data_IF_524609894325
#
_entry.id   IF_524609894325
#
_cell.length_a   1.000
_cell.length_b   1.000
_cell.length_c   1.000
_cell.angle_alpha   90.00
_cell.angle_beta   90.00
_cell.angle_gamma   90.00
#
_symmetry.space_group_name_H-M   'P 1'
#
loop_
_entity.id
_entity.type
_entity.pdbx_description
1 polymer ?
#
# COMPACT_ATOMS: atom_id res chain seq x y z
N UNK A 1 8.02 0.66 26.20
CA UNK A 1 6.71 0.95 24.93
C UNK A 1 8.39 1.38 24.19
N UNK A 2 7.93 0.62 23.04
CA UNK A 2 9.34 0.87 21.69
C UNK A 2 8.14 1.57 21.21
N UNK A 3 8.69 3.04 20.49
CA UNK A 3 7.80 3.92 19.97
C UNK A 3 8.50 3.51 18.14
N UNK A 4 8.18 2.29 17.07
CA UNK A 4 8.44 1.68 16.65
C UNK A 4 8.22 2.96 15.39
N UNK A 5 9.47 3.81 14.50
CA UNK A 5 9.00 4.29 13.61
C UNK A 5 9.07 3.41 12.48
N UNK A 6 8.60 3.77 11.68
CA UNK A 6 8.06 2.88 9.99
C UNK A 6 9.60 2.83 9.72
N UNK A 7 10.16 1.35 9.70
CA UNK A 7 11.80 0.69 9.57
C UNK A 7 12.24 1.56 8.28
N UNK A 8 11.31 2.13 6.96
CA UNK A 8 11.51 2.59 5.65
C UNK A 8 12.64 3.85 5.91
N UNK A 9 13.23 4.22 5.40
CA UNK A 9 14.21 5.62 5.29
C UNK A 9 13.10 6.36 4.83
N UNK A 10 12.15 6.29 3.93
CA UNK A 10 11.67 7.90 3.53
C UNK A 10 9.92 6.95 3.00
N UNK A 11 8.84 7.26 3.23
CA UNK A 11 7.47 7.02 3.04
C UNK A 11 6.42 8.56 2.24
N UNK A 12 6.51 8.23 1.06
CA UNK A 12 5.78 9.37 0.25
C UNK A 12 4.74 8.98 -0.21
N UNK A 13 3.87 10.15 -0.65
CA UNK A 13 2.06 9.97 -1.44
C UNK A 13 2.09 10.96 -2.70
N UNK A 14 1.98 9.93 -3.91
CA UNK A 14 1.28 10.86 -4.81
C UNK A 14 0.28 11.48 -4.34
N UNK A 15 -0.02 13.24 -5.36
CA UNK A 15 -1.51 13.47 -5.01
C UNK A 15 -2.94 13.08 -4.94
N UNK A 16 -2.87 11.96 -6.03
CA UNK A 16 -3.84 11.44 -6.34
C UNK A 16 -4.11 10.37 -5.31
N UNK A 17 -2.80 9.73 -4.49
CA UNK A 17 -3.44 8.95 -3.57
C UNK A 17 -4.10 9.28 -2.44
N UNK A 18 -3.77 10.44 -1.71
CA UNK A 18 -4.44 11.39 -1.08
C UNK A 18 -5.83 11.62 -1.32
N UNK A 19 -5.77 12.22 -2.68
CA UNK A 19 -7.51 11.62 -3.30
C UNK A 19 -8.45 10.78 -2.66
N UNK A 20 -7.76 9.81 -3.63
CA UNK A 20 -8.15 8.49 -3.04
C UNK A 20 -8.40 8.35 -1.72
N UNK A 21 -7.69 8.41 -0.22
CA UNK A 21 -8.01 8.70 0.83
C UNK A 21 -9.45 9.73 1.08
N UNK A 22 -9.41 10.57 0.56
CA UNK A 22 -10.64 11.61 0.61
C UNK A 22 -11.94 11.05 0.39
N UNK A 23 -11.73 9.82 -1.00
CA UNK A 23 -12.72 8.91 -1.13
C UNK A 23 -13.16 7.97 -0.55
N UNK A 24 -12.11 7.68 0.38
CA UNK A 24 -12.47 6.53 1.76
C UNK A 24 -12.80 6.91 3.06
N UNK A 25 -13.26 8.30 2.86
CA UNK A 25 -13.51 8.91 4.37
C UNK A 25 -14.62 8.22 5.21
N UNK A 26 -15.49 7.00 4.22
CA UNK A 26 -16.61 6.56 4.78
C UNK A 26 -15.72 5.34 5.73
N UNK A 27 -14.39 4.88 6.04
CA UNK A 27 -13.87 4.31 6.76
C UNK A 27 -13.23 5.09 7.58
N UNK A 28 -13.49 5.70 8.48
CA UNK A 28 -12.75 6.75 9.22
C UNK A 28 -11.62 6.36 9.59
N UNK A 29 -10.85 5.39 10.23
CA UNK A 29 -9.92 4.55 10.66
C UNK A 29 -8.60 4.41 9.46
N UNK A 30 -9.19 4.47 8.32
CA UNK A 30 -8.40 4.35 7.34
C UNK A 30 -6.83 4.94 7.40
N UNK A 31 -6.69 6.29 7.71
CA UNK A 31 -5.08 7.09 8.06
C UNK A 31 -4.81 6.31 8.64
N UNK A 32 -5.22 6.47 10.21
CA UNK A 32 -3.98 5.42 11.11
C UNK A 32 -4.01 4.09 10.84
N UNK A 33 -4.67 3.32 9.99
CA UNK A 33 -4.74 1.81 9.95
C UNK A 33 -3.75 1.83 8.55
N UNK A 34 -3.68 3.12 7.87
CA UNK A 34 -2.22 2.96 6.63
C UNK A 34 -1.26 3.12 7.20
N UNK A 35 -0.74 3.77 8.70
CA UNK A 35 0.59 3.74 9.46
C UNK A 35 0.90 2.97 10.02
N UNK A 36 -0.42 2.04 10.68
CA UNK A 36 -0.10 0.69 11.04
C UNK A 36 0.15 -0.53 9.48
N UNK A 37 -0.44 -0.25 8.87
CA UNK A 37 -0.45 -1.04 7.13
C UNK A 37 1.39 -0.93 7.34
N UNK A 38 1.78 -0.01 7.10
CA UNK A 38 3.59 0.68 6.29
C UNK A 38 4.29 -0.11 7.59
N UNK A 39 3.97 -0.22 8.89
CA UNK A 39 5.00 -0.23 10.01
C UNK A 39 4.96 -1.70 9.83
N UNK A 40 4.13 -2.71 9.72
CA UNK A 40 3.72 -3.80 9.99
C UNK A 40 4.11 -4.61 8.50
N UNK A 41 2.64 -4.65 7.56
CA UNK A 41 2.96 -5.64 6.50
C UNK A 41 4.27 -5.60 5.31
N UNK A 42 4.27 -3.87 5.11
CA UNK A 42 5.24 -3.58 4.00
C UNK A 42 6.63 -4.04 5.02
N UNK A 43 7.22 -3.79 6.22
CA UNK A 43 8.00 -4.17 7.09
C UNK A 43 8.32 -5.60 6.59
N UNK A 44 7.14 -6.36 7.07
CA UNK A 44 7.14 -7.74 7.20
C UNK A 44 7.84 -8.35 5.98
N UNK A 45 7.27 -7.68 5.11
CA UNK A 45 7.17 -8.27 3.76
C UNK A 45 8.80 -7.54 2.95
N UNK A 46 8.84 -6.79 3.02
CA UNK A 46 10.52 -5.88 2.41
C UNK A 46 11.44 -6.19 3.55
N UNK A 47 11.22 -5.61 4.22
CA UNK A 47 12.41 -5.99 5.50
C UNK A 47 13.11 -7.09 6.13
N UNK A 48 11.66 -7.80 6.86
CA UNK A 48 12.21 -9.34 7.04
C UNK A 48 11.66 -10.20 6.21
N UNK A 49 11.83 -9.75 5.06
CA UNK A 49 11.48 -10.90 3.86
C UNK A 49 10.80 -12.33 3.74
N UNK A 50 9.57 -12.21 4.86
CA UNK A 50 8.68 -12.77 5.18
C UNK A 50 7.60 -12.29 3.91
N UNK A 51 7.16 -13.25 3.51
CA UNK A 51 5.89 -13.37 2.55
C UNK A 51 4.63 -14.13 3.07
N UNK A 52 3.94 -13.48 3.69
CA UNK A 52 2.11 -13.85 3.76
C UNK A 52 1.79 -14.11 3.11
N UNK A 53 1.58 -13.95 1.46
CA UNK A 53 0.84 -14.00 0.97
C UNK A 53 0.08 -12.58 0.51
N UNK A 54 0.27 -11.38 1.61
CA UNK A 54 -0.05 -10.52 1.63
C UNK A 54 -0.25 -9.02 0.84
N UNK A 55 1.44 -9.49 -0.36
CA UNK A 55 1.33 -8.51 -1.12
C UNK A 55 2.19 -8.96 -2.22
N UNK A 56 1.65 -8.84 -3.69
CA UNK A 56 2.19 -9.23 -4.65
C UNK A 56 2.61 -8.58 -5.90
N UNK A 57 3.74 -8.75 -6.35
CA UNK A 57 4.57 -8.05 -7.59
C UNK A 57 3.44 -7.65 -8.60
N UNK A 58 3.21 -6.60 -9.02
CA UNK A 58 2.73 -6.14 -10.37
C UNK A 58 3.60 -6.64 -11.62
N UNK A 59 3.13 -7.24 -11.88
CA UNK A 59 3.62 -8.02 -13.83
C UNK A 59 2.95 -7.25 -14.75
N UNK A 60 4.39 -7.43 -16.20
CA UNK A 60 3.50 -6.53 -16.89
C UNK A 60 3.36 -5.35 -17.25
N UNK A 61 4.26 -4.26 -16.83
CA UNK A 61 4.34 -2.93 -16.53
C UNK A 61 4.64 -2.33 -17.55
N UNK A 62 6.11 -3.21 -17.65
CA UNK A 62 6.83 -2.85 -18.60
C UNK A 62 8.09 -1.52 -17.93
N UNK A 63 8.05 -1.53 -16.49
CA UNK A 63 8.75 -0.86 -15.83
C UNK A 63 9.59 -1.65 -15.00
N UNK A 64 10.95 -1.90 -15.01
CA UNK A 64 12.15 -2.20 -14.92
C UNK A 64 12.15 -1.92 -12.88
N UNK A 65 12.56 -0.56 -13.01
CA UNK A 65 12.75 0.31 -11.47
C UNK A 65 12.24 1.49 -11.91
N UNK A 66 10.79 1.67 -10.40
CA UNK A 66 10.74 1.22 -9.24
C UNK A 66 10.07 -0.08 -9.18
N UNK A 67 10.26 -1.08 -8.01
CA UNK A 67 9.65 -2.55 -7.95
C UNK A 67 8.03 -1.88 -7.38
N UNK A 68 6.48 -2.33 -8.11
CA UNK A 68 5.37 -2.16 -8.23
C UNK A 68 4.77 -3.04 -7.15
N UNK A 69 4.07 -2.97 -6.39
CA UNK A 69 3.46 -3.48 -5.37
C UNK A 69 1.94 -3.50 -5.29
N UNK A 70 1.14 -4.57 -5.05
CA UNK A 70 -0.04 -4.95 -4.51
C UNK A 70 -0.20 -5.24 -3.45
N UNK A 71 -0.70 -4.79 -2.49
CA UNK A 71 -1.46 -5.40 -0.50
C UNK A 71 -2.81 -5.55 -1.04
N UNK A 72 -2.97 -6.67 -0.80
CA UNK A 72 -3.94 -7.46 -0.46
C UNK A 72 -4.70 -7.49 1.09
N UNK A 73 -3.73 -7.53 2.00
CA UNK A 73 -3.93 -8.01 3.08
C UNK A 73 -3.75 -6.69 3.89
N UNK A 74 -4.87 -6.21 4.69
CA UNK A 74 -4.82 -5.02 5.07
C UNK A 74 -5.60 -4.55 6.07
N UNK A 75 -5.25 -4.96 7.13
CA UNK A 75 -6.77 -4.58 8.17
C UNK A 75 -7.40 -3.28 8.31
N UNK A 76 -7.68 -2.87 8.15
CA UNK A 76 -9.10 -1.55 8.91
C UNK A 76 -10.01 -1.65 9.87
N UNK A 77 -10.21 -1.12 10.82
CA UNK A 77 -10.90 -0.94 12.45
C UNK A 77 -12.39 -0.70 11.79
N UNK A 78 -12.45 0.01 10.72
CA UNK A 78 -13.84 0.48 10.40
C UNK A 78 -14.26 -0.88 9.64
N UNK A 79 -13.54 -1.25 9.17
CA UNK A 79 -14.17 -2.78 8.70
C UNK A 79 -14.48 -3.94 9.77
N UNK A 80 -14.94 -3.88 10.48
CA UNK A 80 -15.40 -4.69 11.44
C UNK A 80 -15.71 -6.10 11.35
N UNK A 81 -15.24 -6.83 11.95
CA UNK A 81 -15.34 -8.57 11.23
C UNK A 81 -14.25 -8.95 10.29
N UNK A 82 -13.68 -8.26 9.63
CA UNK A 82 -12.78 -8.57 8.82
C UNK A 82 -11.30 -8.92 8.32
N UNK A 83 -10.60 -8.57 9.57
CA UNK A 83 -9.36 -8.55 10.18
C UNK A 83 -9.06 -8.24 8.66
N UNK A 84 -7.60 -8.40 8.35
CA UNK A 84 -6.43 -7.72 7.71
C UNK A 84 -7.37 -8.65 6.14
N UNK A 85 -8.58 -9.28 5.90
CA UNK A 85 -8.98 -9.31 4.89
C UNK A 85 -10.41 -8.24 4.84
N UNK A 86 -10.27 -6.87 5.05
CA UNK A 86 -10.97 -5.63 5.18
C UNK A 86 -11.20 -5.71 3.48
N UNK A 87 -10.75 -5.92 2.47
CA UNK A 87 -10.59 -5.62 1.20
C UNK A 87 -10.40 -4.13 0.68
N UNK A 88 -9.29 -3.33 1.20
CA UNK A 88 -8.96 -2.36 1.75
C UNK A 88 -7.49 -2.84 0.24
N UNK A 89 -6.97 -2.25 -0.80
CA UNK A 89 -5.80 -2.43 -1.67
C UNK A 89 -5.18 -0.97 -1.74
N UNK A 90 -3.47 -1.35 -1.71
CA UNK A 90 -3.08 -0.55 -1.82
C UNK A 90 -1.91 -1.09 -2.78
N UNK A 91 -1.57 -0.13 -3.72
CA UNK A 91 -0.67 0.07 -5.14
C UNK A 91 0.18 1.02 -4.55
N UNK A 92 1.47 -0.06 -4.41
CA UNK A 92 2.79 1.28 -3.88
C UNK A 92 4.18 0.70 -4.68
N UNK A 93 4.98 1.62 -4.80
CA UNK A 93 6.19 1.48 -5.53
C UNK A 93 7.44 1.53 -4.64
N UNK A 94 8.42 0.47 -4.40
CA UNK A 94 9.53 0.34 -3.84
C UNK A 94 11.25 0.49 -4.22
N UNK A 95 11.60 1.49 -3.77
CA UNK A 95 13.05 1.77 -4.42
C UNK A 95 13.90 1.17 -3.18
N UNK A 96 14.45 -0.20 -3.24
CA UNK A 96 15.05 -1.11 -2.63
C UNK A 96 16.21 -0.14 -2.26
N UNK A 97 17.24 0.33 -3.36
CA UNK A 97 18.59 1.03 -2.72
C UNK A 97 18.18 2.17 -2.05
N UNK A 98 17.08 2.80 -2.34
CA UNK A 98 16.90 3.90 -1.16
C UNK A 98 16.41 3.78 -0.04
N UNK A 99 15.54 2.62 0.03
CA UNK A 99 14.65 2.35 0.99
C UNK A 99 13.40 2.85 1.14
N UNK A 100 12.93 3.58 -0.09
CA UNK A 100 11.61 4.47 -0.36
C UNK A 100 10.28 3.57 -0.77
N UNK A 101 9.41 4.08 0.07
CA UNK A 101 7.95 3.30 -0.47
C UNK A 101 7.18 4.73 -1.05
N UNK A 102 6.95 4.87 -1.64
CA UNK A 102 5.96 5.45 -2.39
C UNK A 102 4.39 4.91 -2.62
N UNK A 103 3.38 6.13 -2.06
CA UNK A 103 1.98 4.84 -1.81
C UNK A 103 1.14 6.01 -3.82
N UNK A 104 1.07 4.84 -4.37
CA UNK A 104 0.41 5.40 -5.59
C UNK A 104 -1.20 5.54 -5.86
N UNK A 105 -1.86 4.43 -5.31
CA UNK A 105 -3.06 3.73 -5.11
C UNK A 105 -3.83 3.66 -3.44
N UNK A 106 -4.86 3.95 -3.74
CA UNK A 106 -5.40 3.12 -2.39
C UNK A 106 -6.96 3.08 -3.05
N UNK A 107 -7.80 2.06 -2.48
CA UNK A 107 -8.91 1.48 -3.32
C UNK A 107 -10.15 -0.33 -2.36
N UNK A 108 -11.27 0.48 -2.17
CA UNK A 108 -11.82 -0.77 -1.78
C UNK A 108 -12.24 -1.54 -2.54
N UNK A 109 -11.94 -3.13 -2.66
CA UNK A 109 -12.33 -3.57 -3.52
C UNK A 109 -13.89 -3.64 -4.04
N UNK A 110 -14.65 -3.62 -2.82
CA UNK A 110 -16.12 -3.73 -3.41
C UNK A 110 -16.23 -2.62 -4.39
N UNK A 111 -15.66 -1.39 -4.20
CA UNK A 111 -16.03 -0.06 -5.27
C UNK A 111 -15.16 -0.86 -6.50
N UNK A 112 -14.01 -1.03 -6.67
CA UNK A 112 -13.01 -1.00 -7.40
C UNK A 112 -12.41 -2.57 -7.49
N UNK A 113 -12.43 -3.30 -8.90
CA UNK A 113 -11.59 -4.74 -8.90
C UNK A 113 -10.26 -4.72 -8.98
N UNK A 114 -9.29 -3.59 -10.17
CA UNK A 114 -7.74 -3.39 -10.04
C UNK A 114 -7.41 -2.09 -10.30
N UNK A 115 -5.92 -2.07 -9.94
CA UNK A 115 -5.60 -1.13 -9.88
C UNK A 115 -5.55 -0.10 -11.21
N UNK A 116 -5.21 1.30 -10.60
CA UNK A 116 -5.31 2.13 -12.26
C UNK A 116 -3.81 1.72 -12.74
N UNK A 117 -3.74 0.84 -13.96
CA UNK A 117 -2.22 1.03 -14.52
C UNK A 117 -1.71 1.95 -15.53
N UNK A 118 -3.06 2.47 -15.72
CA UNK A 118 -2.65 3.92 -16.57
C UNK A 118 -1.68 5.18 -15.54
N UNK A 119 -2.54 4.87 -15.03
CA UNK A 119 -1.60 6.15 -13.65
C UNK A 119 -0.42 5.78 -13.02
N UNK A 120 -0.39 3.91 -13.03
CA UNK A 120 1.43 3.59 -12.75
C UNK A 120 2.44 4.06 -14.14
N UNK A 121 2.01 3.09 -15.04
CA UNK A 121 2.64 4.22 -16.44
C UNK A 121 3.10 5.40 -16.60
N UNK A 122 2.33 6.20 -16.47
CA UNK A 122 1.81 7.83 -16.05
C UNK A 122 3.24 8.52 -15.74
N UNK A 123 3.22 7.65 -14.26
CA UNK A 123 4.47 8.10 -13.14
C UNK A 123 6.11 7.42 -13.53
N UNK A 124 6.01 5.98 -14.42
CA UNK A 124 7.29 5.28 -13.68
C UNK A 124 7.32 4.71 -15.23
N UNK A 125 6.54 4.88 -16.49
CA UNK A 125 7.18 4.21 -17.60
C UNK A 125 7.69 5.19 -18.13
#
# INVERSE_FOLDING_TARGET
MKTTKANFHEVKTLAEFDKDLKKLKRFRTLPDDLDVFIKTQLDLFHKQKIDNQGTVRIADLGIEYPLIFKARKFACRALKGKGVNSGIRVIYAYYEDKDTIELIEVYYKGDKENEDRDRIKAYYS
#
